data_IF_993184292124
#
_entry.id   IF_993184292124
#
_cell.length_a   1.000
_cell.length_b   1.000
_cell.length_c   1.000
_cell.angle_alpha   90.00
_cell.angle_beta   90.00
_cell.angle_gamma   90.00
#
_symmetry.space_group_name_H-M   'P 1'
#
loop_
_entity.id
_entity.type
_entity.pdbx_description
1 polymer ?
#
# COMPACT_ATOMS: atom_id res chain seq x y z
N UNK A 1 -1.37 10.21 -0.98
CA UNK A 1 -2.50 9.66 -1.49
C UNK A 1 -2.58 8.34 -0.78
N UNK A 2 -4.07 8.08 -0.29
CA UNK A 2 -4.07 6.50 0.52
C UNK A 2 -4.08 5.47 -0.26
N UNK A 3 -4.10 4.48 0.16
CA UNK A 3 -3.81 3.31 -0.91
C UNK A 3 -4.24 1.81 0.31
N UNK A 4 -5.01 1.19 -0.23
CA UNK A 4 -5.17 -0.19 0.51
C UNK A 4 -4.35 -0.57 0.00
N UNK A 5 -3.61 -1.82 0.57
CA UNK A 5 -2.57 -2.76 0.15
C UNK A 5 -3.15 -3.90 0.68
N UNK A 6 -3.63 -4.90 -0.17
CA UNK A 6 -3.83 -6.36 0.56
C UNK A 6 -2.64 -7.44 0.04
N UNK A 7 -2.04 -8.02 1.05
CA UNK A 7 -0.98 -9.12 0.57
C UNK A 7 -1.49 -10.61 0.78
N UNK A 8 -1.50 -11.25 -0.60
CA UNK A 8 -2.20 -12.45 -0.33
C UNK A 8 -0.70 -13.66 0.53
N UNK A 9 -1.54 -14.78 1.21
CA UNK A 9 -0.70 -15.43 1.88
C UNK A 9 0.67 -15.98 1.06
N UNK A 10 0.65 -16.07 -0.13
CA UNK A 10 1.85 -16.71 -0.76
C UNK A 10 2.91 -15.61 -1.03
N UNK A 11 2.30 -14.59 -0.48
CA UNK A 11 3.92 -12.82 -0.31
C UNK A 11 4.25 -13.28 0.88
N UNK A 12 3.81 -13.78 2.31
CA UNK A 12 4.13 -13.72 2.89
C UNK A 12 6.13 -14.34 3.07
N UNK A 13 7.23 -13.74 4.07
CA UNK A 13 8.64 -14.17 4.04
C UNK A 13 9.07 -13.25 2.89
N UNK A 14 8.46 -12.27 2.45
CA UNK A 14 9.43 -11.33 1.20
C UNK A 14 8.99 -9.74 1.75
N UNK A 15 10.12 -9.46 1.80
CA UNK A 15 9.97 -7.76 2.67
C UNK A 15 9.22 -6.82 1.33
N UNK A 16 8.51 -7.32 0.49
CA UNK A 16 7.41 -6.27 -1.07
C UNK A 16 7.58 -4.91 -0.44
N UNK A 17 7.13 -4.44 0.87
CA UNK A 17 7.05 -3.31 0.86
C UNK A 17 8.20 -2.49 1.68
N UNK A 18 9.47 -2.89 1.76
CA UNK A 18 10.61 -2.70 1.85
C UNK A 18 11.21 -2.67 0.18
N UNK A 19 11.39 -3.55 -0.66
CA UNK A 19 11.67 -3.30 -1.91
C UNK A 19 11.05 -2.67 -2.43
N UNK A 20 9.58 -1.95 -2.24
CA UNK A 20 8.89 -0.96 -2.95
C UNK A 20 9.40 0.33 -2.66
N UNK A 21 9.85 0.72 -1.78
CA UNK A 21 10.51 1.84 -0.65
C UNK A 21 11.59 1.71 -1.76
N UNK A 22 12.60 1.34 -1.21
CA UNK A 22 13.75 1.58 -2.24
C UNK A 22 13.58 1.60 -3.34
N UNK A 23 13.05 0.87 -4.22
CA UNK A 23 12.78 1.00 -5.54
C UNK A 23 12.27 2.54 -6.42
N UNK A 24 11.01 2.90 -5.80
CA UNK A 24 10.84 4.41 -5.66
C UNK A 24 10.98 5.22 -5.05
N UNK A 25 11.94 5.25 -4.28
CA UNK A 25 12.61 5.90 -2.95
C UNK A 25 10.81 6.57 -2.34
N UNK A 26 9.66 6.46 -2.19
CA UNK A 26 8.94 6.85 -1.62
C UNK A 26 8.66 6.81 -0.17
N UNK A 27 9.33 7.91 0.49
CA UNK A 27 8.51 8.14 1.75
C UNK A 27 7.35 7.38 1.62
N UNK A 28 6.98 6.23 2.44
CA UNK A 28 4.74 6.30 3.10
C UNK A 28 5.10 5.96 4.23
N UNK A 29 4.12 6.52 4.62
CA UNK A 29 3.35 6.72 5.73
C UNK A 29 2.40 5.61 6.12
N UNK A 30 2.38 4.65 7.36
CA UNK A 30 1.46 3.42 7.73
C UNK A 30 0.29 4.02 8.38
N UNK A 31 -0.90 4.20 8.00
CA UNK A 31 -1.95 5.29 8.71
C UNK A 31 -1.91 3.53 9.52
N UNK A 32 -2.39 2.47 9.22
CA UNK A 32 -2.98 0.98 9.89
C UNK A 32 -2.13 -0.23 9.17
N UNK A 33 -2.00 -0.96 10.17
CA UNK A 33 -1.64 -2.21 9.88
C UNK A 33 -1.96 -3.39 10.52
N UNK A 34 -2.95 -4.28 9.51
CA UNK A 34 -3.00 -5.33 9.97
C UNK A 34 -2.50 -6.85 9.68
N UNK A 35 -1.80 -7.63 10.24
CA UNK A 35 -0.96 -8.62 9.72
C UNK A 35 -0.79 -9.80 10.70
N UNK A 36 -1.64 -10.75 10.20
CA UNK A 36 -1.42 -12.06 10.60
C UNK A 36 -1.02 -13.14 9.88
N UNK A 37 -1.05 -14.28 10.16
CA UNK A 37 -0.13 -15.68 9.52
C UNK A 37 -1.09 -16.25 8.51
N UNK A 38 -2.34 -15.37 7.87
CA UNK A 38 -3.12 -15.48 7.15
C UNK A 38 -3.70 -14.32 5.88
N UNK A 39 -3.19 -13.73 6.94
CA UNK A 39 -3.63 -11.80 5.94
C UNK A 39 -2.52 -10.79 6.41
N UNK A 40 -1.92 -9.93 5.19
CA UNK A 40 -1.30 -8.61 5.20
C UNK A 40 -2.55 -8.03 4.76
N UNK A 41 -2.58 -6.65 5.53
CA UNK A 41 -3.30 -5.11 5.27
C UNK A 41 -2.60 -3.97 5.79
N UNK A 42 -2.30 -3.13 4.84
CA UNK A 42 -2.17 -2.16 5.39
C UNK A 42 -2.86 -0.68 4.65
N UNK A 43 -2.79 0.15 5.46
CA UNK A 43 -3.35 1.54 5.04
C UNK A 43 -2.13 2.57 4.79
N UNK A 44 -1.67 2.83 3.56
CA UNK A 44 -0.63 3.96 3.45
C UNK A 44 -1.00 4.97 3.01
N UNK A 45 0.08 6.22 3.09
CA UNK A 45 0.01 7.53 2.43
C UNK A 45 1.12 7.63 1.65
N UNK A 46 1.21 7.68 0.26
CA UNK A 46 1.59 7.85 -0.80
C UNK A 46 2.03 9.49 -1.29
N UNK A 47 3.16 9.70 -1.32
CA UNK A 47 3.44 11.17 -2.06
C UNK A 47 2.42 10.98 -3.62
N UNK A 48 2.08 12.12 -3.74
CA UNK A 48 1.39 12.00 -5.19
C UNK A 48 1.91 12.42 -6.22
N UNK A 49 3.15 12.44 -6.44
CA UNK A 49 3.51 12.40 -7.38
C UNK A 49 4.52 10.81 -7.75
N UNK A 50 4.61 10.22 -6.58
CA UNK A 50 5.11 8.76 -6.91
C UNK A 50 4.02 7.73 -6.66
N UNK A 51 2.45 8.07 -6.86
CA UNK A 51 1.43 7.14 -6.48
C UNK A 51 1.79 6.40 -7.49
N UNK A 52 1.11 6.41 -8.55
CA UNK A 52 1.43 5.63 -10.08
C UNK A 52 2.69 4.47 -10.20
N UNK A 53 3.63 5.28 -9.70
CA UNK A 53 5.10 4.11 -9.56
C UNK A 53 4.73 3.20 -8.53
N UNK A 54 4.25 3.54 -7.52
CA UNK A 54 4.15 2.27 -6.50
C UNK A 54 3.10 1.71 -6.53
N UNK A 55 1.71 2.26 -7.17
CA UNK A 55 0.80 1.04 -7.33
C UNK A 55 0.72 -0.17 -8.54
N UNK A 56 2.17 0.55 -9.45
CA UNK A 56 2.66 -0.44 -10.55
C UNK A 56 3.57 -1.73 -9.85
N UNK A 57 4.58 -0.68 -9.03
CA UNK A 57 5.25 -2.06 -8.27
C UNK A 57 4.29 -3.11 -7.66
N UNK A 58 3.79 -2.37 -6.34
CA UNK A 58 3.06 -3.46 -5.93
C UNK A 58 2.08 -4.30 -6.56
N UNK A 59 1.45 -4.02 -7.68
CA UNK A 59 0.68 -4.86 -8.63
C UNK A 59 1.82 -5.94 -9.21
N UNK A 60 3.15 -5.36 -9.54
CA UNK A 60 3.83 -6.62 -10.35
C UNK A 60 4.30 -7.55 -9.68
N UNK A 61 4.43 -7.32 -7.99
CA UNK A 61 5.19 -8.10 -6.94
C UNK A 61 3.89 -9.25 -6.14
N UNK A 62 2.17 -8.94 -7.18
CA UNK A 62 1.22 -9.60 -6.80
C UNK A 62 0.15 -9.18 -5.90
N UNK A 63 0.47 -7.95 -5.11
CA UNK A 63 -0.24 -7.31 -3.72
C UNK A 63 -1.01 -6.47 -4.47
N UNK A 64 -2.32 -7.18 -3.84
CA UNK A 64 -3.42 -6.08 -4.48
C UNK A 64 -3.69 -4.82 -4.15
N UNK A 65 -4.31 -3.86 -5.22
CA UNK A 65 -4.31 -2.05 -4.66
C UNK A 65 -5.15 -1.51 -4.40
N UNK A 66 -6.06 -0.99 -3.81
CA UNK A 66 -7.34 -0.05 -3.88
C UNK A 66 -6.86 1.41 -3.49
N UNK A 67 -7.18 2.45 -4.75
CA UNK A 67 -7.23 3.73 -4.45
C UNK A 67 -8.21 4.07 -3.37
N UNK A 68 -7.81 4.97 -1.97
CA UNK A 68 -8.79 5.10 -1.25
C UNK A 68 -8.87 6.75 -1.88
N UNK A 69 -9.59 6.89 -2.60
CA UNK A 69 -10.71 8.59 -2.69
C UNK A 69 -11.64 8.57 -1.48
N UNK A 70 -10.94 9.94 -0.92
CA UNK A 70 -12.14 10.32 0.22
C UNK A 70 -13.51 11.51 -0.70
N UNK A 71 -13.88 10.68 -0.47
CA UNK A 71 -15.43 11.19 -0.66
C UNK A 71 -16.41 11.26 0.35
N UNK A 72 -15.82 12.33 1.56
CA UNK A 72 -16.66 12.25 2.91
C UNK A 72 -16.89 13.68 3.21
N UNK A 73 -17.88 14.39 2.78
CA UNK A 73 -18.29 15.53 2.61
C UNK A 73 -19.08 15.66 4.64
N UNK A 74 -18.30 15.70 5.55
CA UNK A 74 -18.54 15.78 6.65
C UNK A 74 -19.38 17.06 6.55
N UNK A 75 -20.89 16.83 6.86
CA UNK A 75 -21.72 18.34 6.63
C UNK A 75 -21.91 18.18 8.79
N UNK A 76 -21.14 18.90 9.27
CA UNK A 76 -21.58 19.74 10.65
C UNK A 76 -23.15 20.55 10.95
#
# INVERSE_FOLDING_TARGET
MKLQLRFPPHLHGVPNTAEVILETGAKMNIDRAYVDAVRGELIIDVPREKVDRVVELFKQKGVEVRRLVKLIAWNE
#
